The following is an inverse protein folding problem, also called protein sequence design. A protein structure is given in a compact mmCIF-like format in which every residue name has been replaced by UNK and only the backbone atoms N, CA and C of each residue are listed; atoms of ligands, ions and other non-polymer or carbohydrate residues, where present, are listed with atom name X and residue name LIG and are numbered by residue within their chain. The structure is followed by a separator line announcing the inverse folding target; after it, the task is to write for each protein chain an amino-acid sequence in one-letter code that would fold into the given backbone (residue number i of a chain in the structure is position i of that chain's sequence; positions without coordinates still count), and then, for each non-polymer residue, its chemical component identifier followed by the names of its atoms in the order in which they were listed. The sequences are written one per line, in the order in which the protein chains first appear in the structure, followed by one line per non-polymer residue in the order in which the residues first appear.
data_IF_455413621588
#
_entry.id   IF_455413621588
#
_cell.length_a   1.000
_cell.length_b   1.000
_cell.length_c   1.000
_cell.angle_alpha   90.00
_cell.angle_beta   90.00
_cell.angle_gamma   90.00
#
_symmetry.space_group_name_H-M   'P 1'
#
loop_
_entity.id
_entity.type
_entity.pdbx_description
1 polymer ?
#
# COMPACT_ATOMS: atom_id res chain seq x y z
N UNK A 1 -17.50 -1.70 17.84
CA UNK A 1 -16.56 -2.97 17.78
C UNK A 1 -15.69 -2.22 17.34
N UNK A 2 -14.37 -2.00 17.29
CA UNK A 2 -13.04 -1.47 16.18
C UNK A 2 -12.56 -2.57 16.14
N UNK A 3 -12.55 -3.51 14.98
CA UNK A 3 -11.21 -4.00 14.44
C UNK A 3 -10.27 -2.90 13.82
N UNK A 4 -9.46 -2.58 14.78
CA UNK A 4 -8.42 -1.51 14.56
C UNK A 4 -7.68 -1.95 13.32
N UNK A 5 -7.07 -3.22 13.12
CA UNK A 5 -5.96 -3.96 12.51
C UNK A 5 -6.85 -5.12 11.76
N UNK A 6 -6.90 -5.33 10.35
CA UNK A 6 -6.87 -6.06 9.04
C UNK A 6 -5.72 -6.65 8.88
N UNK A 7 -5.86 -7.43 8.19
CA UNK A 7 -4.59 -8.56 7.63
C UNK A 7 -4.94 -8.33 6.41
N UNK A 8 -3.58 -8.54 5.42
CA UNK A 8 -3.55 -8.85 3.82
C UNK A 8 -4.66 -9.59 3.35
N UNK A 9 -5.21 -10.39 3.70
CA UNK A 9 -6.49 -10.84 3.05
C UNK A 9 -7.89 -9.82 2.81
N UNK A 10 -7.75 -9.39 3.80
CA UNK A 10 -9.06 -8.48 3.87
C UNK A 10 -9.04 -7.14 3.10
N UNK A 11 -8.04 -6.51 3.24
CA UNK A 11 -7.16 -5.24 2.86
C UNK A 11 -7.25 -5.58 1.47
N UNK A 12 -6.37 -6.82 0.49
CA UNK A 12 -6.52 -7.05 -0.59
C UNK A 12 -7.83 -7.08 -1.58
N UNK A 13 -9.00 -7.74 -0.42
CA UNK A 13 -10.54 -7.63 -1.23
C UNK A 13 -11.05 -6.19 -1.06
N UNK A 14 -10.80 -5.28 0.33
CA UNK A 14 -11.06 -3.99 0.20
C UNK A 14 -10.88 -3.40 -0.98
N UNK A 15 -9.41 -3.31 -1.61
CA UNK A 15 -8.91 -2.69 -2.14
C UNK A 15 -8.91 -3.35 -3.72
N UNK A 16 -9.62 -4.49 -3.88
CA UNK A 16 -9.77 -5.25 -4.95
C UNK A 16 -8.68 -5.25 -6.10
N UNK A 17 -7.41 -5.61 -5.01
CA UNK A 17 -5.88 -6.19 -5.55
C UNK A 17 -5.34 -7.80 -5.41
N UNK A 18 -4.92 -8.27 -5.36
CA UNK A 18 -4.35 -9.67 -4.95
C UNK A 18 -3.41 -9.46 -4.09
N UNK A 19 -3.76 -10.15 -2.85
CA UNK A 19 -2.75 -10.10 -2.11
C UNK A 19 -0.92 -9.70 -2.33
N UNK A 20 -0.37 -10.35 -3.17
CA UNK A 20 1.19 -10.42 -3.73
C UNK A 20 1.41 -9.15 -4.08
N UNK A 21 0.49 -8.33 -4.70
CA UNK A 21 0.49 -6.95 -4.70
C UNK A 21 0.09 -5.84 -3.70
N UNK A 22 -0.74 -6.32 -2.89
CA UNK A 22 -0.49 -5.38 -1.62
C UNK A 22 0.63 -6.17 -0.73
N UNK A 23 1.69 -6.94 -0.41
CA UNK A 23 3.14 -7.20 -0.05
C UNK A 23 3.88 -5.93 -0.74
N UNK A 24 3.86 -6.40 -2.11
CA UNK A 24 4.70 -5.33 -3.45
C UNK A 24 4.60 -4.12 -2.41
N UNK A 25 3.18 -3.20 -2.17
CA UNK A 25 3.38 -1.82 -2.22
C UNK A 25 3.38 -1.62 -1.01
N UNK A 26 3.08 -2.43 0.20
CA UNK A 26 3.50 -2.48 1.38
C UNK A 26 5.13 -2.56 1.95
N UNK A 27 5.83 -3.21 1.31
CA UNK A 27 7.49 -3.20 1.24
C UNK A 27 7.78 -2.48 0.64
N UNK A 28 7.15 -1.47 -0.70
CA UNK A 28 7.67 -0.19 -0.93
C UNK A 28 7.32 1.21 0.00
N UNK A 29 6.86 1.24 0.58
CA UNK A 29 5.98 1.54 1.65
C UNK A 29 4.91 3.08 1.07
N UNK A 30 4.28 2.57 -0.18
CA UNK A 30 3.20 3.23 -0.78
C UNK A 30 1.88 3.05 0.39
N UNK A 31 1.52 1.47 0.42
CA UNK A 31 -0.01 1.52 0.93
C UNK A 31 0.62 1.47 3.23
N UNK A 32 -0.15 2.46 3.64
CA UNK A 32 0.13 2.46 5.23
C UNK A 32 0.30 0.74 6.03
N UNK A 33 1.11 0.78 6.72
CA UNK A 33 0.91 -0.63 7.17
C UNK A 33 1.95 -0.78 8.61
N UNK A 34 1.34 -1.54 9.53
CA UNK A 34 1.64 -1.86 11.15
C UNK A 34 2.61 -3.01 11.01
N UNK A 35 3.93 -3.13 10.97
CA UNK A 35 4.83 -4.17 10.78
C UNK A 35 4.35 -4.96 12.88
N UNK A 36 4.09 -5.87 13.09
CA UNK A 36 3.77 -6.74 14.54
C UNK A 36 4.92 -7.80 14.38
N UNK A 37 5.81 -7.75 14.57
CA UNK A 37 7.09 -8.68 14.51
C UNK A 37 7.21 -9.09 12.83
N UNK A 38 6.74 -10.44 12.89
CA UNK A 38 6.89 -11.13 11.67
C UNK A 38 5.60 -11.23 10.68
N UNK A 39 4.51 -10.54 11.32
CA UNK A 39 3.04 -10.07 10.55
C UNK A 39 3.03 -8.66 10.05
N UNK A 40 2.36 -8.75 9.18
CA UNK A 40 1.96 -7.44 8.04
C UNK A 40 0.57 -6.87 8.65
N UNK A 41 0.31 -6.49 9.55
CA UNK A 41 -1.35 -5.14 9.29
C UNK A 41 -1.47 -4.32 9.08
N UNK A 42 -2.83 -3.89 8.39
CA UNK A 42 -3.27 -2.74 8.18
C UNK A 42 -4.59 -1.93 9.16
N UNK A 43 -3.96 -1.17 9.48
CA UNK A 43 -4.91 -0.24 10.11
C UNK A 43 -5.96 0.38 9.28
N UNK A 44 -7.46 0.22 9.63
CA UNK A 44 -8.55 0.62 8.94
C UNK A 44 -8.67 1.86 8.23
N UNK A 45 -8.72 2.62 9.60
CA UNK A 45 -8.49 4.27 9.63
C UNK A 45 -6.82 5.01 9.07
N UNK A 46 -6.30 4.23 8.82
CA UNK A 46 -4.89 4.43 7.87
C UNK A 46 -5.11 4.68 6.29
N UNK A 47 -5.93 3.53 6.40
CA UNK A 47 -6.11 2.83 5.07
C UNK A 47 -6.84 3.69 4.16
N UNK A 48 -8.32 4.24 4.91
CA UNK A 48 -9.34 4.91 4.64
C UNK A 48 -8.98 6.07 4.69
N UNK A 49 -8.47 6.86 5.59
CA UNK A 49 -7.44 8.41 5.02
C UNK A 49 -6.83 8.44 4.21
N UNK A 50 -5.70 7.16 3.59
CA UNK A 50 -5.19 7.09 3.03
C UNK A 50 -5.96 7.41 1.21
N UNK A 51 -6.78 6.21 1.28
CA UNK A 51 -7.42 6.20 -0.18
C UNK A 51 -8.49 7.75 -0.35
N UNK A 52 -8.78 8.61 0.85
CA UNK A 52 -9.67 9.63 0.71
C UNK A 52 -8.05 10.82 0.42
N UNK A 53 -6.99 10.86 0.73
CA UNK A 53 -5.88 11.43 0.09
C UNK A 53 -5.46 11.26 -1.58
N UNK A 54 -6.06 10.63 -2.06
CA UNK A 54 -6.11 9.93 -3.17
C UNK A 54 -5.24 9.30 -3.76
N UNK A 55 -4.57 8.30 -2.40
CA UNK A 55 -3.16 7.23 -2.88
C UNK A 55 -1.98 7.78 -3.05
N UNK A 56 -1.00 6.91 -2.83
CA UNK A 56 0.34 7.19 -3.32
C UNK A 56 0.51 6.45 -4.65
N UNK A 57 1.22 7.93 -5.44
CA UNK A 57 1.20 7.89 -6.79
C UNK A 57 2.75 6.81 -6.70
N UNK A 58 3.04 6.04 -7.49
CA UNK A 58 4.44 5.73 -7.64
C UNK A 58 4.73 6.78 -8.78
N UNK A 59 6.25 7.27 -8.32
CA UNK A 59 6.78 8.29 -8.94
C UNK A 59 7.36 7.67 -10.23
N UNK A 60 7.06 8.23 -11.18
CA UNK A 60 7.14 8.04 -12.87
C UNK A 60 9.07 8.10 -12.80
N UNK A 61 9.60 6.77 -12.47
CA UNK A 61 10.47 7.37 -13.18
C UNK A 61 11.28 8.00 -14.05
N UNK A 62 11.73 8.95 -13.97
CA UNK A 62 12.00 9.47 -15.18
C UNK A 62 13.05 9.03 -15.79
N UNK A 63 12.79 8.18 -17.32
CA UNK A 63 13.50 7.58 -18.12
C UNK A 63 15.00 8.67 -18.56
N UNK A 64 15.53 8.81 -18.05
CA UNK A 64 16.45 9.71 -18.67
C UNK A 64 16.44 9.56 -20.49
N UNK A 65 16.09 10.03 -21.24
CA UNK A 65 16.01 10.04 -22.77
C UNK A 65 17.02 10.68 -22.83
N UNK A 66 17.95 10.00 -22.86
CA UNK A 66 19.51 10.06 -23.07
C UNK A 66 19.04 10.54 -24.78
N UNK A 67 19.38 11.59 -24.71
CA UNK A 67 19.34 12.68 -26.04
C UNK A 67 20.64 12.77 -26.67
N UNK A 68 21.25 12.22 -26.67
CA UNK A 68 23.45 12.39 -27.07
C UNK A 68 23.17 11.38 -28.31
N UNK A 69 23.18 11.40 -29.35
CA UNK A 69 23.55 12.93 -30.72
C UNK A 69 22.81 12.26 -31.82
#
# INVERSE_FOLDING_TARGET
MNQRLMTASQTAKMLNISKHRLYDLAKRGIVPHVRLGRQVRFDTKQIDAWLEHGGTQLENRRVPTLREE
#
